data_IF_488970342992
#
_entry.id   IF_488970342992
#
_cell.length_a   1.000
_cell.length_b   1.000
_cell.length_c   1.000
_cell.angle_alpha   90.00
_cell.angle_beta   90.00
_cell.angle_gamma   90.00
#
_symmetry.space_group_name_H-M   'P 1'
#
loop_
_entity.id
_entity.type
_entity.pdbx_description
1 polymer ?
#
# COMPACT_ATOMS: atom_id res chain seq x y z
N UNK A 1 -4.04 17.66 -7.95
CA UNK A 1 -4.80 16.84 -6.86
C UNK A 1 -6.30 17.69 -7.50
N UNK A 2 -7.64 17.16 -6.96
CA UNK A 2 -9.00 17.44 -7.28
C UNK A 2 -9.26 18.91 -5.81
N UNK A 3 -9.83 19.92 -6.79
CA UNK A 3 -10.43 21.03 -5.82
C UNK A 3 -11.36 20.41 -5.10
N UNK A 4 -11.82 19.04 -4.93
CA UNK A 4 -12.96 18.97 -3.82
C UNK A 4 -12.50 17.70 -2.68
N UNK A 5 -13.11 17.25 -1.76
CA UNK A 5 -13.08 16.24 -1.16
C UNK A 5 -12.91 14.39 -2.13
N UNK A 6 -12.64 13.70 -1.83
CA UNK A 6 -12.67 12.42 -1.98
C UNK A 6 -12.69 11.35 -1.27
N UNK A 7 -13.65 10.24 -1.80
CA UNK A 7 -13.76 8.77 -0.68
C UNK A 7 -12.66 7.94 -1.59
N UNK A 8 -12.68 6.80 -0.53
CA UNK A 8 -12.07 5.68 -1.93
C UNK A 8 -12.49 4.82 -2.37
N UNK A 9 -13.79 4.69 -2.46
CA UNK A 9 -15.14 3.98 -3.40
C UNK A 9 -15.13 5.29 -4.75
N UNK A 10 -15.03 6.60 -4.98
CA UNK A 10 -15.25 7.29 -5.86
C UNK A 10 -13.81 7.29 -6.55
N UNK A 11 -12.26 6.91 -6.02
CA UNK A 11 -11.11 6.59 -6.59
C UNK A 11 -11.35 5.17 -7.70
N UNK A 12 -11.81 4.45 -6.62
CA UNK A 12 -11.76 2.63 -7.40
C UNK A 12 -12.32 3.31 -8.24
N UNK A 13 -13.69 3.71 -8.99
CA UNK A 13 -14.45 4.40 -9.97
C UNK A 13 -13.65 5.49 -10.87
N UNK A 14 -13.13 5.89 -10.71
CA UNK A 14 -12.25 6.84 -11.12
C UNK A 14 -10.80 5.99 -11.55
N UNK A 15 -10.25 5.02 -11.21
CA UNK A 15 -9.13 4.09 -11.66
C UNK A 15 -9.75 3.36 -12.86
N UNK A 16 -11.17 2.65 -12.48
CA UNK A 16 -11.63 1.82 -13.09
C UNK A 16 -12.08 2.46 -14.74
N UNK A 17 -12.37 3.49 -14.89
CA UNK A 17 -12.62 4.64 -15.71
C UNK A 17 -11.52 4.74 -16.63
N UNK A 18 -10.44 4.92 -15.57
CA UNK A 18 -9.04 5.22 -16.68
C UNK A 18 -8.78 3.77 -17.45
N UNK A 19 -8.41 2.76 -16.52
CA UNK A 19 -8.56 1.43 -17.35
C UNK A 19 -8.97 1.43 -18.63
N UNK A 20 -10.18 2.02 -18.55
CA UNK A 20 -11.24 1.30 -19.77
C UNK A 20 -10.62 2.76 -20.70
N UNK A 21 -10.34 3.64 -20.61
CA UNK A 21 -9.77 4.84 -21.39
C UNK A 21 -8.40 3.91 -21.75
N UNK A 22 -7.22 3.57 -21.06
CA UNK A 22 -6.35 2.87 -21.82
C UNK A 22 -6.84 1.50 -22.33
N UNK A 23 -7.76 0.97 -22.43
CA UNK A 23 -8.21 -0.58 -23.34
C UNK A 23 -7.64 -1.70 -22.16
N UNK A 24 -7.20 -1.59 -21.08
CA UNK A 24 -7.01 -2.31 -20.24
C UNK A 24 -8.60 -3.03 -19.75
N UNK A 25 -8.44 -4.17 -19.71
CA UNK A 25 -9.47 -4.97 -19.34
C UNK A 25 -9.35 -5.65 -18.02
N UNK A 26 -8.34 -6.03 -17.44
CA UNK A 26 -7.83 -6.26 -16.02
C UNK A 26 -6.19 -6.13 -16.32
N UNK A 27 -6.06 -6.01 -14.97
CA UNK A 27 -4.76 -5.50 -14.15
C UNK A 27 -3.91 -6.40 -12.74
N UNK A 28 -2.72 -6.16 -12.63
CA UNK A 28 -2.63 -6.45 -11.64
C UNK A 28 -2.30 -4.82 -10.23
N UNK A 29 -2.73 -5.05 -9.51
CA UNK A 29 -3.39 -4.05 -8.43
C UNK A 29 -1.91 -3.71 -7.34
N UNK A 30 -1.11 -2.72 -7.26
CA UNK A 30 -0.09 -2.56 -6.38
C UNK A 30 -0.09 -1.71 -5.30
N UNK A 31 -0.86 -2.02 -3.77
CA UNK A 31 -0.99 -0.81 -3.21
C UNK A 31 -0.03 -0.52 -2.01
N UNK A 32 0.48 0.67 -1.70
CA UNK A 32 1.54 1.09 -0.61
C UNK A 32 1.53 1.85 0.16
N UNK A 33 0.77 1.52 1.78
CA UNK A 33 0.42 2.59 2.58
C UNK A 33 -0.81 2.73 2.10
N UNK A 34 -1.20 4.37 1.98
CA UNK A 34 -2.61 4.81 1.73
C UNK A 34 -3.07 4.34 0.30
N UNK A 35 -1.95 3.87 -0.74
CA UNK A 35 -2.23 3.39 -1.78
C UNK A 35 -3.15 1.90 -1.54
N UNK A 36 -2.59 1.53 -0.36
CA UNK A 36 -3.18 0.31 -0.15
C UNK A 36 -4.87 0.10 0.05
N UNK A 37 -5.06 0.74 1.01
CA UNK A 37 -6.23 0.66 1.04
C UNK A 37 -7.83 1.36 -0.76
N UNK A 38 -6.95 1.99 -1.34
CA UNK A 38 -7.37 2.38 -2.34
C UNK A 38 -7.12 0.46 -3.46
N UNK A 39 -5.88 0.07 -2.98
CA UNK A 39 -6.22 -1.34 -3.96
C UNK A 39 -7.37 -2.23 -3.60
N UNK A 40 -7.36 -2.24 -2.21
CA UNK A 40 -7.82 -2.96 -1.31
C UNK A 40 -9.66 -2.61 -1.97
N UNK A 41 -10.40 -1.52 -2.16
CA UNK A 41 -11.13 -1.35 -2.44
C UNK A 41 -11.47 -0.93 -4.10
N UNK A 42 -10.65 -0.68 -4.84
CA UNK A 42 -10.81 -1.18 -6.26
C UNK A 42 -10.80 -2.61 -6.45
N UNK A 43 -10.17 -3.56 -5.77
CA UNK A 43 -10.41 -5.44 -5.95
C UNK A 43 -11.57 -5.82 -5.30
N UNK A 44 -12.08 -4.83 -4.85
CA UNK A 44 -13.64 -5.35 -3.72
C UNK A 44 -15.00 -4.84 -4.76
N UNK A 45 -14.60 -3.33 -4.85
CA UNK A 45 -15.54 -2.56 -5.84
C UNK A 45 -15.21 -3.49 -7.20
N UNK A 46 -14.48 -4.47 -8.20
CA UNK A 46 -14.53 -4.66 -9.48
C UNK A 46 -13.34 -5.46 -9.37
N UNK A 47 -13.83 -6.65 -9.07
CA UNK A 47 -13.60 -8.03 -9.02
C UNK A 47 -12.71 -8.74 -10.12
N UNK A 48 -13.62 -8.52 -10.96
CA UNK A 48 -13.05 -8.84 -12.53
C UNK A 48 -12.29 -8.02 -13.21
N UNK A 49 -11.73 -6.37 -12.72
CA UNK A 49 -10.77 -6.14 -13.20
C UNK A 49 -9.46 -5.94 -12.57
N UNK A 50 -9.36 -6.36 -11.48
CA UNK A 50 -8.02 -7.19 -10.67
C UNK A 50 -8.11 -8.47 -10.37
N UNK A 51 -6.61 -8.77 -11.34
CA UNK A 51 -6.11 -10.32 -12.05
C UNK A 51 -5.40 -10.72 -10.08
N UNK A 52 -4.56 -9.82 -9.79
CA UNK A 52 -3.78 -9.88 -8.70
C UNK A 52 -3.83 -8.97 -8.23
N UNK A 53 -3.94 -9.04 -6.47
CA UNK A 53 -3.41 -7.70 -5.72
C UNK A 53 -2.35 -8.11 -4.77
N UNK A 54 -1.92 -6.34 -4.43
CA UNK A 54 -0.10 -6.96 -3.58
C UNK A 54 0.02 -5.67 -2.78
N UNK A 55 -0.25 -5.60 -1.50
CA UNK A 55 -0.58 -4.71 -0.61
C UNK A 55 0.56 -4.77 0.50
N UNK A 56 1.08 -3.41 0.13
CA UNK A 56 2.33 -3.28 0.98
C UNK A 56 2.41 -2.19 2.33
N UNK A 57 2.28 -2.33 3.07
CA UNK A 57 3.02 -1.48 4.11
C UNK A 57 1.48 -0.70 4.34
N UNK A 58 0.53 -1.56 4.77
CA UNK A 58 -1.13 -0.54 4.49
C UNK A 58 -1.64 -1.53 5.82
N UNK A 59 -3.06 -1.16 6.09
CA UNK A 59 -3.68 -2.11 7.01
C UNK A 59 -5.52 -1.46 5.90
N UNK A 60 -6.83 -1.98 7.59
CA UNK A 60 -7.99 -1.85 6.93
C UNK A 60 -8.80 -0.75 7.06
N UNK A 61 -7.45 0.48 7.07
CA UNK A 61 -8.39 1.54 7.52
C UNK A 61 -8.74 2.35 9.09
N UNK A 62 -9.82 2.90 9.28
CA UNK A 62 -10.42 2.82 10.60
C UNK A 62 -10.47 1.83 12.03
N UNK A 63 -10.32 0.20 11.52
CA UNK A 63 -10.38 -0.50 12.34
C UNK A 63 -9.00 -1.18 12.19
N UNK A 64 -8.16 -0.27 12.23
CA UNK A 64 -6.62 -1.03 12.75
C UNK A 64 -5.97 -0.69 13.98
N UNK A 65 -5.21 -1.73 14.30
CA UNK A 65 -4.22 -1.36 15.07
C UNK A 65 -3.65 0.03 14.76
N UNK A 66 -3.52 1.36 15.73
CA UNK A 66 -2.96 2.54 15.12
C UNK A 66 -1.30 1.73 15.78
N UNK A 67 -0.40 3.26 14.96
CA UNK A 67 0.91 3.43 15.11
C UNK A 67 0.84 4.25 16.42
N UNK A 68 2.44 4.04 16.49
CA UNK A 68 2.48 5.23 17.56
C UNK A 68 2.08 6.67 17.92
N UNK A 69 0.97 6.87 18.93
CA UNK A 69 0.54 8.81 18.94
C UNK A 69 1.48 9.64 18.27
N UNK A 70 2.87 9.71 18.73
CA UNK A 70 3.88 10.15 18.12
C UNK A 70 3.75 10.42 16.39
N UNK A 71 4.04 9.37 16.71
CA UNK A 71 3.95 9.04 14.61
C UNK A 71 2.94 9.53 13.83
N UNK A 72 2.21 8.94 14.37
CA UNK A 72 0.49 9.61 13.80
C UNK A 72 0.71 11.39 13.84
N UNK A 73 0.75 11.51 14.86
CA UNK A 73 0.99 13.38 14.88
C UNK A 73 1.50 14.06 14.12
N UNK A 74 2.84 12.93 13.99
CA UNK A 74 3.71 13.99 13.01
C UNK A 74 3.28 13.38 11.91
N UNK A 75 2.65 12.88 11.34
CA UNK A 75 1.75 12.27 9.98
C UNK A 75 0.92 13.14 9.58
N UNK A 76 0.18 13.91 10.65
CA UNK A 76 -1.34 14.53 10.37
C UNK A 76 -0.49 15.88 9.94
N UNK A 77 0.69 16.27 9.86
CA UNK A 77 1.25 17.73 9.34
C UNK A 77 1.83 17.33 7.92
N UNK A 78 1.64 18.17 6.86
CA UNK A 78 1.98 18.17 5.50
C UNK A 78 3.40 18.96 6.00
N UNK A 79 4.23 19.38 6.92
CA UNK A 79 5.56 19.58 6.70
C UNK A 79 6.27 19.11 6.11
N UNK A 80 6.40 17.89 6.33
CA UNK A 80 7.58 16.83 5.79
C UNK A 80 7.33 17.01 4.04
N UNK A 81 6.27 17.28 3.43
CA UNK A 81 6.29 17.13 1.99
C UNK A 81 7.02 18.75 1.87
N UNK A 82 7.05 19.81 2.97
CA UNK A 82 7.47 20.78 2.69
C UNK A 82 8.51 21.31 3.10
N UNK A 83 9.22 20.73 4.29
CA UNK A 83 10.43 20.86 4.79
C UNK A 83 11.41 19.98 4.72
N UNK A 84 12.46 20.11 3.51
CA UNK A 84 13.81 18.46 3.42
C UNK A 84 13.98 18.11 5.11
N UNK A 85 14.32 19.17 5.70
CA UNK A 85 15.19 19.21 7.29
C UNK A 85 14.42 18.50 8.35
N UNK A 86 13.46 18.89 8.19
CA UNK A 86 12.46 18.47 9.14
C UNK A 86 12.07 16.90 8.89
N UNK A 87 11.99 16.27 7.41
CA UNK A 87 11.94 15.07 6.79
C UNK A 87 13.14 14.46 7.44
N UNK A 88 14.07 15.12 7.14
CA UNK A 88 15.86 13.76 7.95
C UNK A 88 15.75 14.07 9.23
N UNK A 89 15.00 14.74 9.87
CA UNK A 89 15.43 14.65 11.47
C UNK A 89 13.84 13.52 11.82
N UNK A 90 12.76 13.52 11.25
CA UNK A 90 11.83 12.91 11.53
C UNK A 90 11.45 11.15 10.93
N UNK A 91 12.26 10.93 9.55
CA UNK A 91 12.36 9.67 8.81
C UNK A 91 12.64 8.62 9.68
N UNK A 92 13.37 8.24 10.78
CA UNK A 92 13.75 7.74 11.65
C UNK A 92 12.72 6.95 12.51
N UNK A 93 11.85 8.08 13.00
CA UNK A 93 10.65 7.84 13.84
C UNK A 93 9.40 7.56 13.04
N UNK A 94 9.30 7.85 12.28
CA UNK A 94 8.12 7.49 11.07
C UNK A 94 8.14 6.20 9.78
N UNK A 95 9.26 6.17 10.02
CA UNK A 95 9.68 5.11 8.73
C UNK A 95 10.62 3.64 9.53
N UNK A 96 11.04 4.10 10.43
CA UNK A 96 11.91 2.84 11.00
C UNK A 96 12.77 2.14 9.63
N UNK A 97 12.69 0.70 10.43
CA UNK A 97 13.99 0.16 9.84
C UNK A 97 14.94 0.46 9.80
N UNK A 98 15.70 0.53 7.86
CA UNK A 98 16.96 1.21 7.73
C UNK A 98 17.08 2.55 7.77
N UNK A 99 16.01 3.45 8.22
CA UNK A 99 16.08 4.74 8.34
C UNK A 99 16.49 5.07 9.50
N UNK A 100 16.32 3.98 10.61
CA UNK A 100 16.92 4.18 12.04
C UNK A 100 18.49 3.54 11.97
N UNK A 101 19.29 2.85 11.15
CA UNK A 101 20.39 2.16 11.04
C UNK A 101 21.13 3.33 10.04
N UNK A 102 20.75 3.76 8.96
CA UNK A 102 21.45 4.53 8.12
C UNK A 102 21.09 6.40 7.64
N UNK A 103 21.54 7.04 8.58
CA UNK A 103 21.02 8.45 8.43
C UNK A 103 21.24 9.00 6.90
N UNK A 104 22.00 8.57 6.19
CA UNK A 104 21.85 8.88 4.87
C UNK A 104 20.74 8.95 4.29
N UNK A 105 20.59 7.77 4.44
CA UNK A 105 18.79 7.59 3.76
C UNK A 105 17.49 8.43 3.89
N UNK A 106 18.05 8.94 5.44
CA UNK A 106 16.64 10.30 5.07
C UNK A 106 16.63 11.40 4.26
N UNK A 107 18.24 12.09 4.67
CA UNK A 107 18.81 12.94 3.65
C UNK A 107 18.18 12.43 1.61
N UNK A 108 18.95 11.47 1.63
CA UNK A 108 18.73 11.18 0.23
C UNK A 108 17.19 11.11 0.21
N UNK A 109 16.18 10.60 0.95
CA UNK A 109 14.68 10.66 0.50
C UNK A 109 14.22 12.24 0.53
N UNK A 110 14.65 12.62 1.28
CA UNK A 110 14.30 14.55 1.52
C UNK A 110 14.02 14.82 1.07
N UNK A 111 15.40 14.89 -0.60
CA UNK A 111 15.37 15.17 -1.49
C UNK A 111 14.89 14.73 -2.85
N UNK A 112 13.79 13.97 -2.46
CA UNK A 112 13.38 12.90 -3.91
C UNK A 112 11.79 13.68 -3.33
N UNK A 113 11.68 13.75 -1.89
CA UNK A 113 10.28 14.47 -1.80
C UNK A 113 9.29 15.62 -2.29
N UNK A 114 8.29 15.07 -3.04
CA UNK A 114 7.66 16.64 -3.78
C UNK A 114 6.19 16.82 -2.84
N UNK A 115 5.98 18.34 -2.99
CA UNK A 115 4.42 18.22 -2.43
C UNK A 115 3.86 18.43 -3.25
N UNK A 116 2.47 17.85 -3.00
CA UNK A 116 1.13 17.84 -3.73
C UNK A 116 0.65 18.79 -3.28
N UNK A 117 0.59 19.93 -2.62
CA UNK A 117 0.33 20.89 -2.11
C UNK A 117 -0.50 20.39 -1.07
N UNK A 118 -1.00 21.79 0.25
CA UNK A 118 -1.63 21.42 1.74
C UNK A 118 -3.11 20.64 1.30
N UNK A 119 -3.62 21.05 0.66
CA UNK A 119 -4.77 20.92 0.32
C UNK A 119 -5.09 19.74 -0.09
N UNK A 120 -4.53 19.00 -0.80
CA UNK A 120 -4.46 17.68 -1.01
C UNK A 120 -4.20 16.70 -0.91
N UNK A 121 -2.63 17.29 0.71
CA UNK A 121 -2.70 16.19 1.89
C UNK A 121 -3.56 16.12 2.53
N UNK A 122 -4.80 17.05 2.78
CA UNK A 122 -5.99 17.03 3.60
C UNK A 122 -6.96 16.10 3.04
N UNK A 123 -6.80 16.40 1.70
CA UNK A 123 -8.01 15.53 1.40
C UNK A 123 -7.50 13.92 0.99
N UNK A 124 -6.54 13.75 1.17
CA UNK A 124 -5.84 12.05 1.07
C UNK A 124 -6.30 12.05 2.84
N UNK A 125 -6.01 12.51 3.65
CA UNK A 125 -6.32 12.12 5.02
C UNK A 125 -8.26 12.18 5.15
N UNK A 126 -8.90 12.97 4.80
CA UNK A 126 -9.78 12.80 4.58
C UNK A 126 -10.90 11.59 3.66
N UNK A 127 -10.01 11.04 3.08
CA UNK A 127 -10.36 10.10 2.16
C UNK A 127 -10.40 8.26 2.97
N UNK A 128 -9.54 8.95 3.97
CA UNK A 128 -9.02 7.30 5.04
C UNK A 128 -10.38 7.59 6.37
N UNK A 129 -10.61 9.19 6.25
CA UNK A 129 -11.43 9.01 7.61
C UNK A 129 -12.45 8.04 7.87
N UNK A 130 -13.14 7.34 8.27
CA UNK A 130 -14.20 6.23 8.69
C UNK A 130 -14.08 5.31 7.63
N UNK A 131 -13.37 5.03 6.75
CA UNK A 131 -13.27 4.45 5.79
C UNK A 131 -12.47 2.58 6.50
N UNK A 132 -12.76 1.62 6.15
CA UNK A 132 -12.58 0.73 6.65
C UNK A 132 -12.67 -0.70 5.62
N UNK A 133 -11.73 -1.79 5.48
CA UNK A 133 -12.29 -2.98 4.90
C UNK A 133 -12.85 -4.18 5.38
N UNK A 134 -12.46 -3.88 6.91
CA UNK A 134 -12.72 -5.47 8.05
C UNK A 134 -13.63 -6.07 7.32
N UNK A 135 -14.54 -5.46 7.14
CA UNK A 135 -16.52 -6.16 6.74
C UNK A 135 -16.18 -6.77 5.77
N UNK A 136 -15.39 -7.12 4.75
CA UNK A 136 -15.46 -7.41 3.09
C UNK A 136 -14.40 -7.80 2.64
N UNK A 137 -13.04 -7.58 3.23
CA UNK A 137 -11.66 -8.32 3.40
C UNK A 137 -11.94 -9.78 2.76
N UNK A 138 -13.07 -10.52 3.11
CA UNK A 138 -13.13 -12.20 2.95
C UNK A 138 -13.82 -11.93 1.81
N UNK A 139 -14.33 -10.91 1.19
CA UNK A 139 -14.91 -11.11 0.22
C UNK A 139 -14.19 -10.74 -1.04
N UNK A 140 -12.81 -10.60 -1.21
CA UNK A 140 -11.69 -10.33 -1.99
C UNK A 140 -10.81 -11.57 -1.82
N UNK A 141 -11.48 -11.97 -3.32
CA UNK A 141 -10.99 -13.50 -3.54
C UNK A 141 -9.54 -13.55 -4.92
N UNK A 142 -9.23 -12.18 -5.51
CA UNK A 142 -7.76 -12.63 -5.95
C UNK A 142 -6.28 -12.80 -4.69
N UNK A 143 -5.87 -14.23 -5.90
CA UNK A 143 -4.20 -13.70 -5.02
C UNK A 143 -3.84 -12.60 -4.94
N UNK A 144 -3.35 -12.60 -3.50
CA UNK A 144 -3.03 -11.83 -2.50
C UNK A 144 -1.78 -11.68 -2.20
N UNK A 145 -0.62 -11.01 -2.51
CA UNK A 145 0.35 -10.98 -1.88
C UNK A 145 0.08 -9.46 -0.54
N UNK A 146 0.35 -10.08 0.45
CA UNK A 146 0.66 -8.80 1.62
C UNK A 146 2.16 -8.56 2.11
N UNK A 147 2.71 -7.95 2.12
CA UNK A 147 4.02 -7.35 2.19
C UNK A 147 3.95 -6.23 3.39
N UNK A 148 4.91 -6.98 4.67
CA UNK A 148 4.89 -6.09 5.57
C UNK A 148 6.18 -5.91 6.21
N UNK A 149 6.61 -4.64 6.65
CA UNK A 149 7.70 -4.43 7.61
C UNK A 149 7.85 -4.46 8.78
N UNK A 150 8.60 -5.35 9.70
CA UNK A 150 8.66 -5.67 10.90
C UNK A 150 8.85 -4.57 11.76
N UNK A 151 9.56 -4.00 11.50
CA UNK A 151 10.12 -2.18 12.62
C UNK A 151 9.06 -1.14 11.83
N UNK A 152 8.04 -1.46 11.14
CA UNK A 152 7.21 -0.28 10.81
C UNK A 152 6.12 0.22 11.96
N UNK A 153 6.39 1.32 12.04
CA UNK A 153 5.91 2.35 13.71
C UNK A 153 4.90 3.02 12.80
N UNK A 154 4.53 3.46 11.94
CA UNK A 154 3.25 3.78 11.16
C UNK A 154 2.08 3.09 11.02
N UNK A 155 2.32 1.35 10.52
CA UNK A 155 2.02 0.59 10.04
C UNK A 155 1.94 -0.46 11.15
N UNK A 156 1.78 -1.02 12.33
CA UNK A 156 2.28 -1.88 12.96
C UNK A 156 1.87 -3.67 12.27
N UNK A 157 2.75 -4.26 12.70
CA UNK A 157 2.87 -6.00 11.59
C UNK A 157 1.35 -6.49 11.90
N UNK A 158 0.65 -6.45 12.58
CA UNK A 158 -0.52 -7.20 13.52
C UNK A 158 -1.36 -7.24 12.30
N UNK A 159 -1.53 -5.27 11.74
CA UNK A 159 -2.53 -4.85 10.86
C UNK A 159 -2.24 -5.71 9.50
N UNK A 160 -1.07 -6.26 9.06
CA UNK A 160 -0.48 -6.85 7.77
C UNK A 160 -1.08 -8.54 7.84
N UNK A 161 -1.17 -8.90 9.37
CA UNK A 161 -1.07 -10.75 9.44
C UNK A 161 -2.36 -10.85 9.57
N UNK A 162 -3.53 -9.47 9.88
CA UNK A 162 -4.71 -9.20 9.61
C UNK A 162 -5.44 -9.62 8.86
N UNK A 163 -4.61 -8.66 7.82
CA UNK A 163 -5.01 -8.95 5.79
C UNK A 163 -4.80 -10.35 5.70
N UNK A 164 -3.62 -10.25 6.12
CA UNK A 164 -3.42 -11.56 5.58
C UNK A 164 -4.20 -13.07 5.88
N UNK A 165 -4.41 -12.98 7.10
CA UNK A 165 -5.50 -14.18 7.74
C UNK A 165 -7.13 -14.00 7.19
N UNK A 166 -7.42 -12.50 6.98
CA UNK A 166 -9.11 -12.36 6.43
C UNK A 166 -9.32 -11.80 4.86
N UNK A 167 -8.38 -12.17 4.02
CA UNK A 167 -8.29 -12.07 2.73
C UNK A 167 -8.02 -13.85 2.37
N UNK A 168 -8.92 -14.84 1.70
CA UNK A 168 -8.91 -16.09 1.70
C UNK A 168 -7.63 -16.63 0.51
N UNK A 169 -7.50 -15.29 0.10
CA UNK A 169 -5.61 -16.41 -1.02
C UNK A 169 -4.84 -15.40 -0.55
N UNK A 170 -4.69 -14.87 0.46
CA UNK A 170 -3.34 -14.01 0.60
C UNK A 170 -2.20 -14.67 1.03
N UNK A 171 -1.06 -14.40 0.82
CA UNK A 171 0.77 -15.14 1.33
C UNK A 171 1.15 -13.61 2.10
N UNK A 172 1.48 -14.24 3.44
CA UNK A 172 2.03 -12.73 4.17
C UNK A 172 3.52 -13.36 3.95
N UNK A 173 4.56 -11.77 3.94
CA UNK A 173 5.76 -11.81 3.43
C UNK A 173 6.53 -10.97 4.47
N UNK A 174 7.03 -11.31 5.75
CA UNK A 174 7.86 -10.16 6.65
C UNK A 174 9.39 -9.88 5.88
N UNK A 175 9.48 -8.52 6.05
CA UNK A 175 10.62 -7.93 5.34
C UNK A 175 11.42 -7.29 6.83
N UNK A 176 12.52 -7.69 7.34
CA UNK A 176 13.21 -7.02 8.08
C UNK A 176 13.72 -5.48 7.62
N UNK A 177 12.87 -4.65 7.76
CA UNK A 177 12.93 -3.38 7.66
C UNK A 177 11.61 -2.41 8.39
N UNK A 178 11.62 -1.28 7.91
CA UNK A 178 10.28 -0.45 8.06
C UNK A 178 9.68 -0.30 6.94
N UNK A 179 8.64 1.34 7.63
CA UNK A 179 7.41 1.14 6.37
C UNK A 179 7.51 1.52 4.85
N UNK A 180 8.96 1.57 4.42
CA UNK A 180 10.00 2.25 3.03
C UNK A 180 10.58 0.60 2.64
N UNK A 181 10.11 -0.36 2.99
CA UNK A 181 11.01 -1.72 2.44
C UNK A 181 10.85 -1.65 1.29
N UNK A 182 9.93 -1.04 0.41
CA UNK A 182 10.04 -1.45 -0.79
C UNK A 182 11.15 -0.41 -1.63
N UNK A 183 11.57 0.57 -1.26
CA UNK A 183 12.56 1.40 -1.71
C UNK A 183 13.51 0.80 -1.07
N UNK A 184 13.60 0.77 0.45
CA UNK A 184 15.55 0.48 0.91
C UNK A 184 15.74 -1.01 1.08
N UNK A 185 14.84 -1.80 0.58
CA UNK A 185 14.95 -3.67 0.45
C UNK A 185 14.32 -3.96 -0.98
N UNK A 186 14.76 -2.55 -2.03
CA UNK A 186 14.12 -3.21 -3.22
C UNK A 186 14.36 -4.33 -4.11
N UNK A 187 16.04 -4.61 -4.14
CA UNK A 187 16.25 -5.73 -4.60
C UNK A 187 15.95 -7.56 -3.65
N UNK A 188 15.52 -7.44 -2.42
CA UNK A 188 15.36 -7.99 -1.55
C UNK A 188 13.43 -8.78 -2.04
N UNK A 189 12.91 -7.33 -2.26
CA UNK A 189 11.09 -7.48 -2.44
C UNK A 189 11.24 -7.75 -3.91
N UNK A 190 11.38 -7.11 -4.87
CA UNK A 190 11.50 -6.83 -6.29
C UNK A 190 11.36 -8.89 -6.36
N UNK A 191 12.18 -9.54 -6.23
CA UNK A 191 11.98 -10.92 -7.10
C UNK A 191 11.01 -11.85 -5.86
N UNK A 192 10.26 -11.35 -4.77
CA UNK A 192 9.42 -11.79 -4.03
C UNK A 192 7.72 -11.93 -5.13
N UNK A 193 7.91 -10.13 -5.44
CA UNK A 193 6.79 -9.63 -6.36
C UNK A 193 6.98 -10.62 -7.30
N UNK A 194 8.18 -10.26 -8.33
CA UNK A 194 8.36 -11.16 -9.59
C UNK A 194 7.87 -12.57 -9.51
N UNK A 195 7.75 -13.37 -8.42
CA UNK A 195 7.70 -14.62 -8.45
C UNK A 195 6.17 -14.62 -8.34
N UNK A 196 5.15 -14.14 -7.12
CA UNK A 196 4.24 -13.89 -7.28
C UNK A 196 3.31 -13.44 -8.34
N UNK A 197 3.82 -12.71 -8.90
CA UNK A 197 3.01 -12.37 -10.59
C UNK A 197 3.16 -13.58 -11.50
N UNK A 198 4.25 -14.22 -11.60
CA UNK A 198 4.59 -14.98 -12.32
C UNK A 198 3.74 -16.44 -12.26
N UNK A 199 3.77 -17.03 -10.86
CA UNK A 199 2.65 -18.32 -10.52
C UNK A 199 1.85 -18.45 -11.40
N UNK A 200 1.29 -17.98 -12.07
CA UNK A 200 -0.17 -18.32 -12.70
C UNK A 200 1.05 -18.58 -14.34
N UNK A 201 1.43 -18.16 -14.93
CA UNK A 201 1.80 -18.14 -15.91
C UNK A 201 3.03 -19.86 -15.62
N UNK A 202 3.02 -20.30 -14.98
CA UNK A 202 3.63 -21.60 -14.57
C UNK A 202 2.82 -22.38 -14.40
N UNK A 203 1.94 -22.06 -14.08
CA UNK A 203 0.69 -22.99 -13.62
C UNK A 203 -0.09 -23.58 -14.96
N UNK A 204 -0.42 -22.11 -15.76
CA UNK A 204 -0.72 -22.54 -17.28
C UNK A 204 -0.09 -23.13 -18.02
N UNK A 205 1.19 -23.27 -18.03
CA UNK A 205 2.30 -23.76 -18.95
C UNK A 205 2.28 -25.68 -18.75
N UNK A 206 2.30 -25.61 -17.05
CA UNK A 206 2.57 -26.99 -16.48
C UNK A 206 0.79 -27.84 -16.63
N UNK A 207 -0.06 -26.88 -17.17
CA UNK A 207 -1.16 -27.65 -17.00
C UNK A 207 -2.55 -26.90 -17.72
N UNK A 208 -1.71 -27.30 -19.05
CA UNK A 208 -2.48 -26.38 -19.80
C UNK A 208 -4.30 -26.81 -19.63
N UNK A 209 -5.31 -25.58 -19.48
CA UNK A 209 -6.60 -26.34 -19.54
C UNK A 209 -6.79 -26.68 -21.07
N UNK A 210 -7.41 -28.00 -20.95
CA UNK A 210 -8.24 -28.53 -22.35
C UNK A 210 -9.00 -27.71 -22.67
N UNK A 211 -8.90 -27.85 -24.16
CA UNK A 211 -9.51 -27.22 -24.76
C UNK A 211 -11.01 -27.46 -25.05
N UNK A 212 -11.72 -26.25 -25.01
CA UNK A 212 -13.34 -26.36 -24.75
C UNK A 212 -13.92 -26.68 -26.40
#
# INVERSE_FOLDING_TARGET
TPNRPYRFPGLAKLTARMLDYLDYGQVNAVGVSWGGALAQQFAYDYPERCKKLILAATAAGAVMVPGKPKVLWLMASPRRYIQPSHVVRIAPMIYGGSFRRDSKLAAEHASKVRSAGKLGYYWQLFAGLGWTSIHWLHKIRQPTLVLAGDDDPLIPLINMRMLAWRIPNAQLHIIDDGHLFLITRAEAVAPIIMKFLEEERLRAVIHPRPAV
#
